data_IF_213073748976
#
_entry.id   IF_213073748976
#
_cell.length_a   1.000
_cell.length_b   1.000
_cell.length_c   1.000
_cell.angle_alpha   90.00
_cell.angle_beta   90.00
_cell.angle_gamma   90.00
#
_symmetry.space_group_name_H-M   'P 1'
#
loop_
_entity.id
_entity.type
_entity.pdbx_description
1 polymer ?
#
# COMPACT_ATOMS: atom_id res chain seq x y z
N UNK A 1 7.66 -7.66 3.06
CA UNK A 1 6.43 -7.37 2.80
C UNK A 1 6.11 -6.59 3.82
N UNK A 2 5.42 -5.18 3.33
CA UNK A 2 4.96 -4.70 3.94
C UNK A 2 3.18 -4.98 4.50
N UNK A 3 3.00 -5.14 5.71
CA UNK A 3 2.00 -5.71 5.98
C UNK A 3 0.83 -4.72 6.29
N UNK A 4 -0.55 -4.94 6.05
CA UNK A 4 -1.58 -4.35 6.10
C UNK A 4 -1.78 -3.37 7.76
N UNK A 5 -2.46 -1.72 7.38
CA UNK A 5 -2.24 -1.41 9.05
C UNK A 5 -3.65 -2.35 9.81
N UNK A 6 -4.17 -3.02 9.65
CA UNK A 6 -5.47 -3.94 9.86
C UNK A 6 -4.51 -5.24 10.49
N UNK A 7 -3.89 -5.44 9.60
CA UNK A 7 -3.11 -6.97 10.21
C UNK A 7 -1.88 -6.96 11.14
N UNK A 8 -1.46 -5.37 11.11
CA UNK A 8 -0.17 -5.23 12.02
C UNK A 8 -0.71 -4.97 13.45
N UNK A 9 -2.02 -3.89 13.70
CA UNK A 9 -2.74 -3.89 14.54
C UNK A 9 -3.30 -4.86 15.48
N UNK A 10 -3.99 -5.30 14.65
CA UNK A 10 -4.74 -6.77 15.24
C UNK A 10 -3.63 -7.85 15.46
N UNK A 11 -2.78 -8.32 15.05
CA UNK A 11 -1.93 -9.20 15.77
C UNK A 11 -0.85 -8.95 17.09
N UNK A 12 -0.65 -7.46 17.31
CA UNK A 12 -0.15 -6.84 18.44
C UNK A 12 -1.25 -7.35 19.64
N UNK A 13 -2.20 -6.42 19.31
CA UNK A 13 -3.60 -6.07 20.07
C UNK A 13 -4.07 -8.31 20.92
N UNK A 14 -4.00 -8.72 19.30
CA UNK A 14 -4.16 -10.05 19.87
C UNK A 14 -3.05 -10.97 20.71
N UNK A 15 -2.09 -11.08 19.98
CA UNK A 15 -0.74 -10.93 21.34
C UNK A 15 -0.73 -10.71 22.64
N UNK A 16 -1.09 -9.13 23.29
CA UNK A 16 -1.04 -9.12 24.11
C UNK A 16 -2.45 -9.37 25.17
N UNK A 17 -3.43 -9.26 24.64
CA UNK A 17 -4.38 -10.19 25.24
C UNK A 17 -4.32 -11.36 25.55
N UNK A 18 -3.65 -12.17 24.65
CA UNK A 18 -3.42 -13.68 24.85
C UNK A 18 -2.66 -14.19 26.25
N UNK A 19 -0.89 -13.05 26.35
CA UNK A 19 -0.30 -13.45 27.22
C UNK A 19 -1.14 -12.74 29.02
N UNK A 20 -1.72 -12.18 28.73
CA UNK A 20 -2.07 -11.55 29.66
C UNK A 20 -3.46 -12.48 30.17
N UNK A 21 -4.29 -13.06 29.54
CA UNK A 21 -5.17 -14.29 29.63
C UNK A 21 -4.52 -15.62 30.39
N UNK A 22 -3.15 -15.53 29.44
CA UNK A 22 -2.45 -16.85 30.09
C UNK A 22 -2.04 -17.06 31.41
N UNK A 23 -1.61 -15.98 31.65
CA UNK A 23 -1.05 -14.77 32.89
C UNK A 23 -1.75 -15.15 34.00
N UNK A 24 -3.00 -14.41 33.40
CA UNK A 24 -4.10 -14.68 35.22
C UNK A 24 -4.36 -16.41 34.97
N UNK A 25 -4.67 -17.05 33.91
CA UNK A 25 -5.36 -18.39 33.78
C UNK A 25 -4.53 -18.76 34.77
N UNK A 26 -2.77 -18.91 34.87
CA UNK A 26 -2.04 -19.61 35.64
C UNK A 26 -2.08 -19.45 36.82
N UNK A 27 -2.13 -17.85 37.20
CA UNK A 27 -2.16 -17.21 38.23
C UNK A 27 -3.76 -18.19 39.15
N UNK A 28 -4.96 -18.09 38.69
CA UNK A 28 -5.73 -18.27 39.04
C UNK A 28 -5.96 -20.15 39.26
N UNK A 29 -5.35 -20.60 38.53
CA UNK A 29 -4.99 -22.45 38.83
C UNK A 29 -3.83 -22.64 40.11
N UNK A 30 -3.12 -22.00 39.97
CA UNK A 30 -2.06 -22.00 40.97
C UNK A 30 -2.48 -21.87 42.58
N UNK A 31 -3.50 -20.60 42.43
CA UNK A 31 -4.33 -20.17 43.53
C UNK A 31 -5.41 -21.30 44.37
N UNK A 32 -5.90 -21.63 42.90
CA UNK A 32 -6.96 -22.68 43.58
C UNK A 32 -6.41 -23.83 44.13
N UNK A 33 -5.24 -24.43 43.37
CA UNK A 33 -4.35 -25.71 43.75
C UNK A 33 -3.96 -25.41 45.42
N UNK A 34 -3.48 -24.45 45.80
CA UNK A 34 -3.37 -24.08 46.83
C UNK A 34 -4.06 -24.30 47.88
N UNK A 35 -4.94 -23.26 47.49
CA UNK A 35 -6.64 -23.95 48.80
C UNK A 35 -7.20 -24.92 48.81
N UNK A 36 -7.15 -25.68 47.69
CA UNK A 36 -7.67 -27.38 48.02
C UNK A 36 -6.60 -27.99 49.05
N UNK A 37 -5.32 -28.08 48.47
CA UNK A 37 -4.66 -28.60 50.10
C UNK A 37 -4.49 -27.80 50.72
N UNK A 38 -4.90 -26.78 51.40
CA UNK A 38 -5.02 -25.85 52.37
C UNK A 38 -6.16 -26.66 53.10
N UNK A 39 -6.86 -27.10 52.42
CA UNK A 39 -8.40 -27.36 53.03
C UNK A 39 -8.30 -28.86 53.35
N UNK A 40 -7.65 -29.80 52.98
CA UNK A 40 -6.79 -30.98 53.13
C UNK A 40 -6.52 -31.18 54.26
N UNK A 41 -5.38 -29.94 54.60
CA UNK A 41 -4.58 -30.33 55.47
C UNK A 41 -5.41 -29.80 56.79
N UNK A 42 -5.91 -29.07 56.60
CA UNK A 42 -7.51 -28.48 57.74
C UNK A 42 -7.82 -29.19 58.20
N UNK A 43 -8.48 -30.09 56.82
CA UNK A 43 -9.31 -31.34 57.36
C UNK A 43 -8.49 -32.09 58.56
N UNK A 44 -7.49 -32.69 58.33
CA UNK A 44 -6.24 -33.10 58.81
C UNK A 44 -6.14 -33.32 60.10
N UNK A 45 -5.97 -31.65 60.50
CA UNK A 45 -5.57 -30.76 61.04
C UNK A 45 -6.71 -31.24 62.53
N UNK A 46 -8.35 -30.84 61.98
CA UNK A 46 -9.42 -31.39 62.81
C UNK A 46 -9.74 -32.75 63.51
N UNK A 47 -9.45 -33.62 62.38
CA UNK A 47 -9.11 -35.25 62.77
C UNK A 47 -8.11 -35.74 63.99
N UNK A 48 -7.11 -34.70 63.60
CA UNK A 48 -6.02 -35.53 64.51
C UNK A 48 -6.13 -34.53 66.00
N UNK A 49 -7.37 -33.36 66.09
CA UNK A 49 -7.78 -33.07 67.27
C UNK A 49 -8.85 -34.31 67.86
N UNK A 50 -9.71 -34.49 66.89
CA UNK A 50 -10.52 -35.36 67.33
C UNK A 50 -9.88 -36.84 67.87
N UNK A 51 -9.07 -37.53 67.52
CA UNK A 51 -8.68 -38.41 67.85
C UNK A 51 -7.40 -38.47 68.99
N UNK A 52 -6.60 -37.60 69.25
CA UNK A 52 -6.10 -37.42 70.03
C UNK A 52 -7.50 -37.32 71.76
N UNK A 53 -8.61 -37.02 71.20
CA UNK A 53 -9.54 -36.21 72.32
C UNK A 53 -10.07 -37.20 72.53
N UNK A 54 -10.22 -38.64 71.42
CA UNK A 54 -10.84 -39.72 71.52
C UNK A 54 -9.82 -40.65 72.13
N UNK A 55 -8.53 -40.46 71.97
CA UNK A 55 -7.82 -41.14 72.89
C UNK A 55 -7.26 -41.19 74.22
N UNK A 56 -7.99 -39.93 74.83
CA UNK A 56 -7.85 -39.13 76.13
C UNK A 56 -8.92 -40.23 76.58
N UNK A 57 -9.97 -40.32 76.21
CA UNK A 57 -11.41 -41.19 76.93
C UNK A 57 -11.20 -42.37 76.50
N UNK A 58 -10.97 -43.18 75.86
CA UNK A 58 -10.91 -44.35 75.27
C UNK A 58 -9.17 -44.91 74.97
N UNK A 59 -8.74 -45.76 76.16
CA UNK A 59 -7.28 -46.19 75.79
C UNK A 59 -7.20 -47.16 74.82
N UNK A 60 -8.23 -48.10 74.50
CA UNK A 60 -7.88 -48.93 73.38
C UNK A 60 -7.59 -48.35 71.87
N UNK A 61 -8.30 -46.86 71.65
CA UNK A 61 -7.52 -46.40 70.41
C UNK A 61 -6.07 -45.85 70.39
N UNK A 62 -4.65 -46.01 71.23
CA UNK A 62 -4.10 -46.35 71.70
C UNK A 62 -3.38 -47.65 71.26
N UNK A 63 -3.72 -48.02 70.60
CA UNK A 63 -3.57 -49.94 70.74
C UNK A 63 -3.25 -50.02 68.90
N UNK A 64 -4.05 -49.04 67.97
CA UNK A 64 -4.53 -49.06 66.97
C UNK A 64 -3.06 -48.68 65.72
N UNK A 65 -2.20 -49.91 65.86
CA UNK A 65 -1.20 -49.97 65.51
C UNK A 65 -1.33 -50.12 63.83
N UNK A 66 -2.21 -50.15 62.88
CA UNK A 66 -2.30 -50.02 61.63
C UNK A 66 -3.38 -49.77 61.28
N UNK A 67 -3.17 -49.18 60.11
CA UNK A 67 -4.46 -48.01 58.92
C UNK A 67 -5.76 -49.11 58.97
N UNK A 68 -6.97 -49.26 59.88
CA UNK A 68 -7.50 -49.58 59.68
C UNK A 68 -8.77 -48.48 59.10
N UNK A 69 -10.32 -48.77 58.72
CA UNK A 69 -11.75 -47.73 58.79
C UNK A 69 -11.24 -46.37 58.77
N UNK A 70 -11.07 -46.00 60.35
CA UNK A 70 -10.73 -44.58 60.23
C UNK A 70 -9.48 -43.92 59.57
N UNK A 71 -8.44 -44.61 59.23
CA UNK A 71 -7.39 -43.96 58.03
C UNK A 71 -6.63 -43.33 59.41
N UNK A 72 -6.42 -43.68 60.31
CA UNK A 72 -5.02 -43.46 61.31
C UNK A 72 -4.65 -44.85 61.92
N UNK A 73 -3.26 -44.36 62.75
CA UNK A 73 -2.89 -45.86 63.26
C UNK A 73 -1.98 -44.68 64.59
N UNK A 74 -1.40 -45.53 65.54
CA UNK A 74 -1.15 -44.94 66.79
C UNK A 74 0.27 -45.72 67.05
N UNK A 75 1.51 -45.28 67.14
CA UNK A 75 2.66 -46.48 67.46
C UNK A 75 3.52 -45.44 68.50
N UNK A 76 4.11 -46.43 69.28
CA UNK A 76 4.83 -46.01 70.60
C UNK A 76 5.87 -45.46 70.28
N UNK A 77 6.94 -43.73 70.80
CA UNK A 77 7.10 -43.59 70.10
C UNK A 77 8.44 -43.33 71.39
N UNK A 78 9.84 -43.84 71.00
CA UNK A 78 11.05 -43.34 72.01
C UNK A 78 11.44 -41.97 71.77
N UNK A 79 11.42 -41.49 71.25
CA UNK A 79 11.80 -40.18 70.58
C UNK A 79 11.49 -39.44 71.19
N UNK A 80 12.76 -38.58 72.03
CA UNK A 80 12.48 -37.19 73.01
C UNK A 80 12.71 -35.78 72.08
N UNK A 81 11.30 -35.68 71.53
CA UNK A 81 10.93 -34.62 70.68
C UNK A 81 11.05 -33.04 71.43
N UNK A 82 11.80 -32.24 71.64
CA UNK A 82 11.65 -31.06 72.35
C UNK A 82 10.36 -30.15 72.25
N UNK A 83 9.99 -30.32 71.07
CA UNK A 83 8.74 -29.27 70.44
C UNK A 83 7.79 -30.41 69.71
N UNK A 84 6.83 -30.74 70.71
CA UNK A 84 5.34 -31.57 70.38
C UNK A 84 4.78 -31.07 69.43
N UNK A 85 4.00 -29.46 69.03
CA UNK A 85 3.28 -29.06 68.20
C UNK A 85 3.77 -29.15 67.03
N UNK A 86 4.53 -29.29 66.43
CA UNK A 86 4.89 -29.29 65.06
C UNK A 86 4.16 -30.66 64.15
N UNK A 87 3.27 -30.93 63.38
CA UNK A 87 2.55 -31.42 62.48
C UNK A 87 3.00 -31.35 61.14
N UNK A 88 3.70 -32.18 61.01
CA UNK A 88 4.31 -32.59 59.62
C UNK A 88 3.30 -33.32 58.56
N UNK A 89 2.89 -32.52 57.28
CA UNK A 89 2.77 -33.28 55.90
C UNK A 89 3.39 -33.57 55.12
N UNK A 90 3.02 -35.08 54.37
CA UNK A 90 3.65 -36.10 53.24
C UNK A 90 2.81 -35.84 52.41
N UNK A 91 3.36 -36.50 51.00
CA UNK A 91 2.46 -36.88 49.85
C UNK A 91 2.80 -38.42 49.84
N UNK A 92 2.17 -39.25 49.81
CA UNK A 92 2.70 -40.51 49.56
C UNK A 92 1.74 -41.39 48.50
N UNK A 93 2.42 -41.99 47.55
CA UNK A 93 1.56 -42.61 46.70
C UNK A 93 1.14 -44.29 47.67
N UNK A 94 -0.23 -44.80 47.62
CA UNK A 94 -0.09 -46.09 48.29
C UNK A 94 -0.87 -46.84 47.55
N UNK A 95 -0.35 -47.87 47.64
CA UNK A 95 -1.38 -49.09 46.69
C UNK A 95 -2.36 -49.74 46.97
N UNK A 96 -3.64 -49.57 46.41
CA UNK A 96 -4.78 -49.91 46.20
C UNK A 96 -5.19 -51.63 45.97
N UNK A 97 -5.49 -52.28 46.55
CA UNK A 97 -5.29 -53.83 46.21
C UNK A 97 -6.67 -54.32 45.30
N UNK A 98 -7.76 -53.31 45.17
CA UNK A 98 -9.17 -53.08 45.05
C UNK A 98 -9.25 -52.87 43.25
N UNK A 99 -8.27 -51.95 42.96
CA UNK A 99 -8.44 -51.08 41.93
C UNK A 99 -6.80 -51.57 41.45
N UNK A 100 -5.79 -52.36 42.09
CA UNK A 100 -4.66 -52.36 41.12
C UNK A 100 -4.04 -51.36 40.98
N UNK A 101 -4.02 -50.13 41.56
CA UNK A 101 -3.53 -49.20 41.19
C UNK A 101 -3.03 -48.39 42.68
N UNK A 102 -1.92 -47.10 42.16
CA UNK A 102 -1.69 -46.61 43.09
C UNK A 102 -2.02 -44.79 43.43
N UNK A 103 -2.85 -45.09 44.63
CA UNK A 103 -3.86 -43.84 44.69
C UNK A 103 -2.99 -42.80 45.56
N UNK A 104 -2.82 -41.54 45.46
CA UNK A 104 -2.38 -40.46 46.12
C UNK A 104 -2.72 -40.33 47.85
N UNK A 105 -2.11 -40.50 48.77
CA UNK A 105 -2.52 -39.74 49.82
C UNK A 105 -1.81 -38.61 50.84
N UNK A 106 -2.65 -38.22 51.84
CA UNK A 106 -2.10 -36.86 52.26
C UNK A 106 -1.88 -37.46 53.53
N UNK A 107 -0.68 -37.69 54.03
CA UNK A 107 -0.39 -37.78 55.54
C UNK A 107 -0.18 -36.51 56.57
N UNK A 108 -0.37 -36.64 57.49
CA UNK A 108 -0.50 -35.73 58.70
C UNK A 108 0.49 -37.19 59.36
N UNK A 109 1.46 -36.18 59.83
CA UNK A 109 2.64 -36.97 61.32
C UNK A 109 2.44 -36.17 62.47
N UNK A 110 1.98 -36.70 63.55
CA UNK A 110 2.34 -35.69 64.60
C UNK A 110 2.81 -36.51 65.96
N UNK A 111 3.10 -36.01 66.78
CA UNK A 111 3.17 -36.72 68.12
C UNK A 111 2.98 -36.17 69.67
N UNK A 112 2.26 -36.90 70.48
CA UNK A 112 1.60 -36.70 71.78
C UNK A 112 1.93 -37.24 72.81
N UNK A 113 1.24 -37.06 73.72
CA UNK A 113 1.44 -37.68 75.23
C UNK A 113 -0.18 -38.49 75.66
N UNK A 114 -0.30 -40.04 75.59
CA UNK A 114 -1.17 -40.54 76.93
C UNK A 114 -1.01 -39.92 77.97
N UNK A 115 -2.41 -40.80 78.19
CA UNK A 115 -2.72 -40.81 80.23
C UNK A 115 -1.37 -41.13 81.22
N UNK A 116 -1.27 -42.44 80.24
CA UNK A 116 0.34 -43.03 80.96
C UNK A 116 1.69 -42.29 80.77
N UNK A 117 1.79 -40.95 80.50
CA UNK A 117 2.74 -40.26 80.04
C UNK A 117 3.71 -40.79 79.14
N UNK A 118 3.60 -41.66 77.93
CA UNK A 118 3.79 -42.19 77.45
C UNK A 118 4.28 -41.41 76.01
N UNK A 119 4.74 -41.42 74.71
CA UNK A 119 5.04 -40.92 73.69
C UNK A 119 4.39 -41.27 72.41
N UNK A 120 3.40 -40.88 72.21
CA UNK A 120 3.11 -41.69 70.73
C UNK A 120 2.87 -40.87 69.58
N UNK A 121 3.24 -41.76 68.30
CA UNK A 121 3.37 -40.90 67.18
C UNK A 121 1.58 -41.73 66.55
N UNK A 122 1.26 -40.34 65.96
CA UNK A 122 -0.20 -40.30 65.62
C UNK A 122 0.28 -40.27 63.78
N UNK A 123 -0.37 -40.93 63.12
CA UNK A 123 -0.56 -40.82 61.57
C UNK A 123 -1.84 -40.63 61.17
N UNK A 124 -1.92 -39.88 60.79
CA UNK A 124 -3.51 -40.02 59.94
C UNK A 124 -3.52 -39.68 57.83
N UNK A 125 -4.20 -40.78 57.54
CA UNK A 125 -3.86 -40.32 56.26
C UNK A 125 -5.48 -39.80 55.17
N UNK A 126 -5.56 -39.34 54.63
CA UNK A 126 -6.58 -39.20 53.79
C UNK A 126 -6.26 -39.28 52.17
N UNK A 127 -7.29 -39.85 51.33
CA UNK A 127 -7.24 -40.04 49.82
C UNK A 127 -7.01 -38.66 48.93
N UNK A 128 -6.63 -38.53 48.75
CA UNK A 128 -6.44 -37.22 47.79
C UNK A 128 -6.94 -36.95 46.11
N UNK A 129 -7.68 -38.24 45.88
CA UNK A 129 -7.97 -38.76 44.56
C UNK A 129 -9.16 -37.87 44.00
N UNK A 130 -9.74 -37.42 44.63
CA UNK A 130 -11.14 -36.70 44.58
C UNK A 130 -10.66 -34.85 43.98
N UNK A 131 -9.60 -34.49 45.01
CA UNK A 131 -9.31 -33.33 44.39
C UNK A 131 -7.44 -33.38 43.57
N UNK A 132 -7.44 -34.37 43.44
CA UNK A 132 -6.54 -34.45 41.79
C UNK A 132 -7.27 -34.39 41.00
N UNK A 133 -8.39 -35.30 40.46
CA UNK A 133 -9.46 -35.04 39.74
C UNK A 133 -10.23 -33.33 39.69
N UNK A 134 -10.23 -32.90 40.81
CA UNK A 134 -10.98 -31.86 40.53
C UNK A 134 -9.68 -30.67 39.74
N UNK A 135 -8.01 -30.94 39.87
CA UNK A 135 -7.51 -30.45 39.45
C UNK A 135 -7.30 -30.55 37.95
N UNK A 136 -7.13 -31.65 37.66
CA UNK A 136 -7.74 -31.82 36.36
C UNK A 136 -8.82 -31.89 35.62
N UNK A 137 -9.68 -31.42 36.26
CA UNK A 137 -10.99 -30.66 35.33
C UNK A 137 -11.18 -29.42 35.31
N UNK A 138 -10.38 -28.72 36.39
CA UNK A 138 -10.35 -27.15 36.43
C UNK A 138 -9.10 -26.77 35.07
N UNK A 139 -8.13 -27.62 35.27
CA UNK A 139 -6.76 -27.46 34.46
C UNK A 139 -7.62 -27.26 32.70
N UNK A 140 -7.97 -29.25 32.21
CA UNK A 140 -8.80 -28.72 31.67
C UNK A 140 -9.88 -28.24 31.20
N UNK A 141 -10.85 -27.60 32.10
CA UNK A 141 -11.77 -26.72 31.79
C UNK A 141 -10.94 -25.14 31.26
N UNK A 142 -9.89 -24.40 32.29
CA UNK A 142 -9.54 -23.36 31.49
C UNK A 142 -8.85 -23.22 30.38
N UNK A 143 -8.00 -24.66 29.70
CA UNK A 143 -7.54 -24.44 28.38
C UNK A 143 -8.96 -24.59 27.72
N UNK A 144 -9.99 -25.20 27.72
CA UNK A 144 -11.12 -24.88 26.95
C UNK A 144 -11.71 -23.79 27.01
N UNK A 145 -12.01 -22.70 27.81
CA UNK A 145 -11.92 -21.64 28.34
C UNK A 145 -11.02 -20.56 27.22
N UNK A 146 -9.42 -20.77 27.71
CA UNK A 146 -8.61 -20.17 27.18
C UNK A 146 -9.38 -20.59 25.55
N UNK A 147 -8.95 -21.30 24.92
CA UNK A 147 -9.37 -21.57 23.06
C UNK A 147 -10.48 -20.74 22.30
N UNK A 148 -11.75 -21.10 23.83
CA UNK A 148 -12.85 -20.16 23.50
C UNK A 148 -12.47 -18.51 23.31
N UNK A 149 -12.07 -17.89 23.94
CA UNK A 149 -11.57 -16.98 24.02
C UNK A 149 -11.02 -16.40 23.39
N UNK A 150 -9.63 -17.05 22.41
CA UNK A 150 -8.82 -16.89 21.21
C UNK A 150 -10.05 -16.42 20.21
N UNK A 151 -10.65 -17.53 20.00
CA UNK A 151 -11.48 -17.73 18.80
C UNK A 151 -12.88 -16.33 18.51
N UNK A 152 -12.79 -16.14 19.86
CA UNK A 152 -13.59 -15.36 20.19
C UNK A 152 -13.59 -13.81 19.87
N UNK A 153 -12.16 -13.26 20.53
CA UNK A 153 -11.62 -12.22 20.09
C UNK A 153 -10.96 -11.95 18.28
N UNK A 154 -10.90 -13.30 18.13
CA UNK A 154 -9.93 -13.63 16.68
C UNK A 154 -11.51 -12.60 16.12
N UNK A 155 -12.53 -12.83 15.85
CA UNK A 155 -14.07 -13.06 15.35
C UNK A 155 -14.55 -11.40 15.41
N UNK A 156 -14.43 -11.23 17.01
CA UNK A 156 -15.14 -9.82 17.29
C UNK A 156 -13.68 -8.72 16.48
N UNK A 157 -12.62 -9.23 16.65
CA UNK A 157 -11.62 -8.07 15.99
C UNK A 157 -11.41 -7.68 14.91
N UNK A 158 -12.10 -8.71 13.72
CA UNK A 158 -11.82 -9.21 12.73
C UNK A 158 -13.11 -8.28 12.36
N UNK A 159 -14.47 -8.63 12.80
CA UNK A 159 -15.89 -8.12 12.61
C UNK A 159 -15.51 -6.22 12.62
N UNK A 160 -14.86 -6.16 13.67
CA UNK A 160 -14.68 -4.61 14.44
C UNK A 160 -13.63 -3.81 13.38
N UNK A 161 -12.80 -4.21 12.98
CA UNK A 161 -11.37 -3.45 11.99
C UNK A 161 -12.50 -3.88 10.98
N UNK A 162 -12.82 -4.49 10.32
CA UNK A 162 -13.52 -4.43 8.92
C UNK A 162 -14.39 -3.13 9.00
N UNK A 163 -15.35 -3.86 9.98
CA UNK A 163 -16.27 -2.24 9.74
C UNK A 163 -15.96 -1.04 10.40
N UNK A 164 -14.47 -0.73 11.13
CA UNK A 164 -14.60 0.43 11.40
C UNK A 164 -13.21 0.67 10.64
N UNK A 165 -12.41 0.34 9.65
CA UNK A 165 -11.50 1.21 8.46
C UNK A 165 -12.53 0.95 7.26
N UNK A 166 -13.73 0.06 6.75
CA UNK A 166 -13.94 0.26 5.50
C UNK A 166 -14.25 1.98 5.11
N UNK A 167 -14.90 2.92 5.91
CA UNK A 167 -14.65 4.66 5.29
C UNK A 167 -13.37 4.63 4.88
N UNK A 168 -12.10 4.34 6.10
CA UNK A 168 -10.46 4.66 4.88
C UNK A 168 -10.10 4.15 3.62
N UNK A 169 -10.40 2.99 4.07
CA UNK A 169 -10.17 2.37 2.35
C UNK A 169 -11.56 2.92 1.09
N UNK A 170 -12.68 3.48 1.49
CA UNK A 170 -13.28 4.11 0.41
C UNK A 170 -12.61 5.72 0.49
N UNK A 171 -11.78 6.71 1.31
CA UNK A 171 -10.90 7.37 0.83
C UNK A 171 -10.29 7.25 -0.03
N UNK A 172 -9.23 6.50 0.36
CA UNK A 172 -8.35 5.85 -0.36
C UNK A 172 -8.60 5.53 -1.60
N UNK A 173 -9.75 4.66 -2.05
CA UNK A 173 -10.18 4.51 -3.45
C UNK A 173 -10.41 6.09 -4.28
N UNK A 174 -11.43 6.60 -3.41
CA UNK A 174 -11.67 7.78 -3.90
C UNK A 174 -10.69 8.82 -4.73
N UNK A 175 -9.11 9.23 -3.55
CA UNK A 175 -8.20 9.39 -4.10
C UNK A 175 -7.57 9.02 -5.22
N UNK A 176 -7.24 7.60 -5.34
CA UNK A 176 -6.71 6.58 -6.64
C UNK A 176 -7.51 7.12 -8.00
N UNK A 177 -9.13 6.70 -7.76
CA UNK A 177 -9.63 7.40 -8.73
C UNK A 177 -10.13 8.62 -9.41
N UNK A 178 -9.04 9.30 -8.47
CA UNK A 178 -9.19 11.01 -8.58
C UNK A 178 -8.24 11.76 -10.55
N UNK A 179 -8.97 12.24 -10.95
CA UNK A 179 -8.95 12.62 -12.02
C UNK A 179 -9.14 14.22 -12.63
N UNK A 180 -7.98 15.19 -12.44
CA UNK A 180 -8.22 16.13 -12.97
C UNK A 180 -9.42 16.49 -14.42
N UNK A 181 -10.42 17.41 -14.03
CA UNK A 181 -11.04 17.89 -14.90
C UNK A 181 -12.27 16.75 -15.16
N UNK A 182 -12.67 15.60 -14.54
CA UNK A 182 -14.00 14.89 -14.36
C UNK A 182 -14.76 15.34 -13.44
N UNK A 183 -16.11 15.02 -14.02
CA UNK A 183 -17.19 15.54 -13.24
C UNK A 183 -16.96 14.81 -11.79
N UNK A 184 -16.90 15.12 -10.70
CA UNK A 184 -17.42 14.52 -9.23
C UNK A 184 -17.88 14.15 -8.77
N UNK A 185 -18.68 13.04 -9.12
CA UNK A 185 -20.09 12.49 -8.33
C UNK A 185 -19.57 11.29 -6.87
N UNK A 186 -18.82 12.21 -6.09
CA UNK A 186 -18.21 11.54 -4.71
C UNK A 186 -19.53 12.08 -3.75
N UNK A 187 -20.51 11.11 -3.45
CA UNK A 187 -21.10 11.23 -1.78
C UNK A 187 -19.92 11.20 -0.89
N UNK A 188 -20.21 12.28 -0.08
CA UNK A 188 -19.60 12.11 0.98
C UNK A 188 -20.01 10.59 2.27
N UNK A 189 -18.72 10.56 2.75
CA UNK A 189 -18.49 8.94 3.27
C UNK A 189 -19.12 8.94 4.57
N UNK A 190 -19.98 8.23 4.72
CA UNK A 190 -20.57 8.28 6.09
C UNK A 190 -19.74 7.22 7.22
N UNK A 191 -19.16 7.63 8.25
CA UNK A 191 -18.42 7.04 9.17
C UNK A 191 -19.18 7.50 10.86
N UNK A 192 -19.12 6.44 11.27
CA UNK A 192 -19.20 6.43 13.02
C UNK A 192 -17.68 7.35 13.79
N UNK A 193 -16.89 7.19 12.78
CA UNK A 193 -15.33 7.54 13.54
C UNK A 193 -15.02 9.25 12.93
N UNK A 194 -15.09 9.90 13.75
CA UNK A 194 -14.93 11.33 13.65
C UNK A 194 -13.78 11.53 13.06
N UNK A 195 -12.62 11.39 13.00
CA UNK A 195 -11.29 11.28 12.30
C UNK A 195 -11.70 11.16 10.54
N UNK A 196 -12.54 9.94 10.74
CA UNK A 196 -12.27 9.62 9.04
C UNK A 196 -13.43 10.73 8.21
N UNK A 197 -14.68 11.24 8.55
CA UNK A 197 -15.16 12.05 8.24
C UNK A 197 -14.83 13.57 8.42
N UNK A 198 -13.40 14.18 9.40
CA UNK A 198 -12.84 15.38 9.21
C UNK A 198 -11.75 14.58 8.00
N UNK A 199 -11.19 13.53 7.69
CA UNK A 199 -10.06 13.94 6.77
C UNK A 199 -10.87 13.70 5.53
N UNK A 200 -12.25 12.61 5.46
CA UNK A 200 -12.80 13.31 4.06
C UNK A 200 -13.25 14.54 3.50
N UNK A 201 -13.51 15.44 4.53
CA UNK A 201 -13.85 16.74 4.39
C UNK A 201 -12.40 17.46 4.01
N UNK A 202 -11.52 17.10 4.64
CA UNK A 202 -10.58 18.18 4.88
C UNK A 202 -9.66 17.50 2.92
N UNK A 203 -9.71 16.42 2.67
CA UNK A 203 -9.34 15.90 1.47
C UNK A 203 -10.70 16.80 0.10
N UNK A 204 -11.68 16.93 0.29
CA UNK A 204 -12.56 17.46 -0.38
C UNK A 204 -12.57 18.52 -0.54
N UNK A 205 -12.16 19.61 0.11
CA UNK A 205 -11.87 20.98 0.12
C UNK A 205 -10.36 20.91 -0.61
N UNK A 206 -8.99 20.14 -0.35
CA UNK A 206 -8.01 19.64 -1.05
C UNK A 206 -8.01 19.90 -2.55
N UNK A 207 -9.20 18.90 -2.72
CA UNK A 207 -9.36 18.99 -4.48
C UNK A 207 -10.13 19.35 -4.78
N UNK A 208 -11.23 20.47 -3.90
CA UNK A 208 -12.05 21.36 -4.88
C UNK A 208 -10.67 22.66 -5.03
N UNK A 209 -10.16 23.03 -4.46
CA UNK A 209 -9.06 23.76 -4.01
C UNK A 209 -7.92 23.63 -5.39
N UNK A 210 -7.43 22.61 -5.60
CA UNK A 210 -6.65 22.19 -6.64
C UNK A 210 -7.52 22.02 -8.14
N UNK A 211 -8.75 22.04 -7.92
CA UNK A 211 -9.67 21.98 -9.27
C UNK A 211 -9.99 23.70 -9.68
N UNK A 212 -10.30 24.20 -8.61
CA UNK A 212 -10.19 25.65 -9.04
C UNK A 212 -8.75 26.56 -9.18
N UNK A 213 -7.56 25.97 -9.08
CA UNK A 213 -6.02 26.53 -9.24
C UNK A 213 -5.67 26.13 -10.93
N UNK A 214 -6.42 25.26 -11.21
CA UNK A 214 -6.37 24.29 -12.82
C UNK A 214 -6.94 25.26 -13.29
N UNK A 215 -8.35 25.02 -13.47
CA UNK A 215 -9.29 25.97 -14.00
C UNK A 215 -8.69 27.36 -14.12
N UNK A 216 -8.69 27.61 -12.62
CA UNK A 216 -7.74 29.55 -13.28
C UNK A 216 -6.26 29.74 -13.85
N UNK A 217 -5.62 28.84 -13.63
CA UNK A 217 -4.32 28.66 -14.40
C UNK A 217 -4.57 28.53 -16.42
N UNK A 218 -5.93 27.56 -16.40
CA UNK A 218 -6.40 26.90 -17.48
C UNK A 218 -6.46 28.22 -18.40
N UNK A 219 -7.62 28.51 -17.90
CA UNK A 219 -8.12 30.47 -18.53
C UNK A 219 -6.77 31.67 -18.40
N UNK A 220 -6.18 31.89 -17.51
CA UNK A 220 -4.79 32.05 -17.70
C UNK A 220 -3.99 32.51 -18.86
N UNK A 221 -3.53 31.25 -18.96
CA UNK A 221 -3.03 30.54 -20.25
C UNK A 221 -3.99 30.89 -21.70
N UNK A 222 -4.97 30.78 -21.79
CA UNK A 222 -5.94 30.54 -22.99
C UNK A 222 -6.11 32.37 -23.03
N UNK A 223 -6.32 33.27 -21.65
CA UNK A 223 -6.53 34.55 -21.87
C UNK A 223 -4.98 35.26 -22.30
N UNK A 224 -3.94 34.88 -21.94
CA UNK A 224 -2.95 35.59 -21.92
C UNK A 224 -2.25 35.42 -23.44
N UNK A 225 -2.98 34.21 -24.08
CA UNK A 225 -2.35 34.02 -25.25
C UNK A 225 -3.00 34.66 -26.66
N UNK A 226 -4.06 34.68 -26.08
CA UNK A 226 -4.68 35.87 -26.80
C UNK A 226 -4.93 37.58 -26.94
N UNK A 227 -4.51 37.58 -25.79
CA UNK A 227 -3.85 38.71 -25.58
C UNK A 227 -2.60 38.75 -25.92
N UNK A 228 -1.46 38.17 -26.08
CA UNK A 228 -0.27 38.31 -26.97
C UNK A 228 -0.37 37.82 -28.39
N UNK A 229 -1.38 37.36 -29.14
CA UNK A 229 -1.43 37.42 -30.73
C UNK A 229 -1.62 38.28 -31.16
N UNK A 230 -2.80 39.32 -30.54
CA UNK A 230 -3.11 40.60 -31.51
C UNK A 230 -2.23 41.84 -31.38
N UNK A 231 -1.37 42.26 -30.55
CA UNK A 231 -0.28 42.76 -30.33
C UNK A 231 0.92 42.18 -31.65
N UNK A 232 1.52 41.41 -31.36
CA UNK A 232 2.22 40.43 -32.10
C UNK A 232 2.23 40.66 -34.10
N UNK A 233 0.60 39.89 -33.95
CA UNK A 233 -0.03 39.94 -35.43
C UNK A 233 0.06 41.88 -35.69
N UNK A 234 -0.45 42.66 -35.17
CA UNK A 234 -0.07 44.14 -35.68
C UNK A 234 0.98 44.42 -35.66
N UNK A 235 1.85 44.14 -35.31
CA UNK A 235 3.18 44.61 -35.21
C UNK A 235 4.28 43.74 -36.40
N UNK A 236 3.93 42.28 -36.90
CA UNK A 236 4.34 42.14 -37.86
C UNK A 236 3.37 42.40 -39.40
N UNK A 237 2.35 42.81 -39.02
CA UNK A 237 1.60 43.79 -39.99
C UNK A 237 2.10 44.99 -40.71
N UNK A 238 2.61 46.03 -39.50
CA UNK A 238 3.02 47.18 -39.15
C UNK A 238 4.95 46.96 -40.12
N UNK A 239 5.49 45.69 -40.09
CA UNK A 239 7.12 45.32 -40.45
C UNK A 239 6.98 45.14 -41.81
N UNK A 240 5.64 44.22 -42.43
CA UNK A 240 5.63 44.05 -43.27
C UNK A 240 4.81 44.95 -44.12
N UNK A 241 3.89 45.82 -44.08
CA UNK A 241 4.18 47.42 -44.97
C UNK A 241 5.15 48.03 -44.72
N UNK A 242 6.28 48.06 -43.57
CA UNK A 242 7.18 49.07 -44.15
C UNK A 242 8.18 48.17 -45.05
N UNK A 243 8.44 46.86 -45.16
CA UNK A 243 8.91 46.10 -46.14
C UNK A 243 8.69 46.25 -47.15
N UNK A 244 7.56 46.73 -47.70
CA UNK A 244 6.71 47.47 -49.32
C UNK A 244 7.12 49.15 -49.66
N UNK A 245 7.83 49.66 -48.34
CA UNK A 245 8.54 50.77 -48.70
C UNK A 245 9.53 50.99 -49.76
N UNK A 246 9.40 51.56 -50.72
CA UNK A 246 10.30 51.58 -52.09
C UNK A 246 11.84 52.34 -51.49
N UNK A 247 11.39 53.75 -50.88
CA UNK A 247 12.10 54.60 -50.58
C UNK A 247 13.05 54.28 -49.39
N UNK A 248 13.27 53.09 -48.87
CA UNK A 248 13.99 52.99 -47.65
C UNK A 248 15.18 52.07 -47.98
N UNK A 249 16.20 52.54 -47.21
CA UNK A 249 17.61 52.39 -47.57
C UNK A 249 18.32 50.61 -47.17
N UNK A 250 18.68 49.95 -47.71
CA UNK A 250 19.13 48.49 -47.59
C UNK A 250 19.65 47.73 -45.86
N UNK A 251 19.76 49.10 -45.25
CA UNK A 251 20.03 48.17 -43.97
C UNK A 251 18.82 48.88 -43.24
N UNK A 252 18.09 49.69 -43.67
CA UNK A 252 16.70 49.32 -42.93
C UNK A 252 15.99 48.25 -43.27
N UNK A 253 15.78 48.30 -44.00
CA UNK A 253 14.82 46.62 -44.68
C UNK A 253 15.59 45.30 -43.97
N UNK A 254 16.78 45.06 -43.82
CA UNK A 254 17.25 44.11 -43.50
C UNK A 254 17.06 43.52 -41.64
N UNK A 255 17.15 45.30 -41.01
CA UNK A 255 16.79 45.49 -39.74
C UNK A 255 15.33 45.08 -39.36
N UNK A 256 14.41 45.71 -40.19
CA UNK A 256 12.75 45.32 -40.39
C UNK A 256 12.63 43.94 -40.50
N UNK A 257 13.56 42.92 -41.76
CA UNK A 257 12.95 41.97 -42.25
C UNK A 257 13.68 41.07 -41.06
N UNK A 258 14.28 41.43 -39.84
CA UNK A 258 14.72 40.07 -38.36
C UNK A 258 14.86 40.83 -37.87
N UNK A 259 13.70 42.03 -37.48
CA UNK A 259 12.96 41.82 -36.34
C UNK A 259 11.40 41.48 -36.63
N UNK A 260 10.80 41.13 -37.73
CA UNK A 260 9.97 40.48 -38.46
C UNK A 260 10.30 38.77 -38.36
N UNK A 261 11.29 38.28 -38.74
CA UNK A 261 11.37 37.17 -38.16
C UNK A 261 11.58 36.80 -36.75
N UNK A 262 12.11 37.86 -35.61
CA UNK A 262 11.88 37.80 -34.32
C UNK A 262 10.36 37.94 -33.76
N UNK A 263 9.73 38.80 -34.45
CA UNK A 263 8.43 38.57 -34.02
C UNK A 263 7.30 37.66 -34.46
N UNK A 264 7.77 36.71 -35.87
CA UNK A 264 6.89 35.51 -36.18
C UNK A 264 7.45 34.51 -35.16
N UNK A 265 8.66 33.93 -34.65
CA UNK A 265 9.63 33.46 -34.07
C UNK A 265 8.45 33.19 -32.97
N UNK A 266 8.08 34.48 -31.84
CA UNK A 266 7.11 34.51 -30.76
C UNK A 266 6.07 34.37 -31.06
N UNK A 267 5.47 34.44 -32.49
CA UNK A 267 3.94 33.61 -32.70
C UNK A 267 4.02 32.29 -32.81
N UNK A 268 5.11 31.58 -33.38
CA UNK A 268 4.98 30.29 -33.13
C UNK A 268 5.31 29.73 -32.07
N UNK A 269 6.14 30.41 -30.71
CA UNK A 269 6.50 29.87 -29.93
C UNK A 269 4.96 29.95 -29.02
N UNK A 270 4.00 30.86 -28.85
CA UNK A 270 3.14 31.35 -28.02
C UNK A 270 2.38 30.02 -28.44
N UNK A 271 2.16 30.09 -29.62
CA UNK A 271 0.98 28.71 -30.37
C UNK A 271 1.60 27.55 -30.02
N UNK A 272 2.68 27.56 -30.00
CA UNK A 272 2.83 26.06 -29.11
C UNK A 272 2.89 25.64 -27.99
N UNK A 273 3.31 26.84 -27.33
CA UNK A 273 3.59 26.64 -25.36
C UNK A 273 1.60 26.45 -25.26
N UNK A 274 0.58 27.04 -26.02
CA UNK A 274 -0.83 27.35 -25.77
C UNK A 274 -1.29 25.78 -25.94
N UNK A 275 -0.47 25.40 -27.50
CA UNK A 275 -0.98 23.96 -27.43
C UNK A 275 -0.30 22.71 -26.74
N UNK A 276 0.40 22.58 -26.09
CA UNK A 276 1.13 22.16 -24.58
C UNK A 276 0.39 22.56 -23.48
N UNK A 277 -0.16 23.58 -23.13
CA UNK A 277 -0.99 23.77 -21.96
C UNK A 277 -2.59 23.28 -22.59
N UNK A 278 -3.18 22.85 -23.97
CA UNK A 278 -4.36 22.72 -24.02
C UNK A 278 -4.48 20.83 -24.30
N UNK A 279 -3.49 20.13 -24.51
CA UNK A 279 -3.11 18.65 -24.61
C UNK A 279 -2.57 18.46 -22.90
N UNK A 280 -1.98 18.82 -22.06
CA UNK A 280 -1.73 19.02 -20.88
C UNK A 280 -2.80 19.01 -20.09
N UNK A 281 -3.87 19.58 -20.29
CA UNK A 281 -5.01 20.28 -19.61
C UNK A 281 -6.44 19.09 -19.81
N UNK A 282 -5.98 18.03 -21.12
CA UNK A 282 -6.96 17.05 -21.08
C UNK A 282 -8.15 18.09 -22.11
N UNK A 283 -8.06 18.75 -23.21
CA UNK A 283 -8.75 19.73 -23.62
C UNK A 283 -8.91 18.70 -25.12
N UNK A 284 -9.00 17.74 -25.34
CA UNK A 284 -9.22 17.10 -26.56
C UNK A 284 -10.40 15.74 -26.30
N UNK A 285 -11.17 15.76 -26.26
CA UNK A 285 -11.96 15.08 -25.29
C UNK A 285 -12.67 13.63 -25.99
N UNK A 286 -13.02 13.94 -27.63
CA UNK A 286 -13.14 12.87 -28.70
C UNK A 286 -12.07 12.17 -29.13
N UNK A 287 -12.75 10.74 -28.45
CA UNK A 287 -11.50 9.36 -28.79
C UNK A 287 -12.90 8.63 -29.78
N UNK A 288 -12.28 8.31 -31.31
CA UNK A 288 -12.45 7.47 -31.83
C UNK A 288 -11.32 6.43 -32.42
N UNK A 289 -11.44 5.92 -33.34
CA UNK A 289 -10.99 5.06 -33.74
C UNK A 289 -10.23 5.61 -35.28
N UNK A 290 -9.04 5.71 -35.00
CA UNK A 290 -8.26 6.56 -35.82
C UNK A 290 -7.46 5.25 -36.90
N UNK A 291 -7.19 5.45 -38.11
CA UNK A 291 -6.28 4.43 -39.17
C UNK A 291 -4.76 5.47 -39.11
N UNK A 292 -3.96 5.22 -38.74
CA UNK A 292 -2.76 6.25 -39.26
C UNK A 292 -2.16 6.23 -40.45
N UNK A 293 -2.40 5.39 -41.42
CA UNK A 293 -1.87 4.63 -42.66
C UNK A 293 -2.58 6.01 -43.41
N UNK A 294 -4.40 6.53 -43.33
CA UNK A 294 -5.07 7.22 -44.00
C UNK A 294 -4.07 8.27 -43.71
N UNK A 295 -4.40 8.97 -42.24
CA UNK A 295 -3.80 9.99 -41.88
C UNK A 295 -2.62 10.78 -42.26
N UNK A 296 -1.67 9.24 -42.24
CA UNK A 296 0.09 10.29 -42.42
C UNK A 296 -0.27 10.55 -44.01
N UNK A 297 -1.14 9.88 -45.13
CA UNK A 297 -0.88 10.01 -46.42
C UNK A 297 -2.01 11.69 -46.01
N UNK A 298 -2.74 12.40 -45.93
CA UNK A 298 -3.39 13.42 -45.52
C UNK A 298 -2.17 14.51 -44.78
N UNK A 299 -1.88 14.12 -44.53
CA UNK A 299 -0.27 15.07 -43.59
C UNK A 299 0.71 15.07 -44.78
N UNK A 300 0.67 14.21 -45.36
CA UNK A 300 2.00 14.44 -46.20
C UNK A 300 1.67 15.18 -48.06
N UNK A 301 0.17 15.21 -47.81
CA UNK A 301 -0.21 16.22 -49.01
C UNK A 301 -0.29 17.18 -48.39
N UNK A 302 -0.46 17.80 -47.32
CA UNK A 302 0.00 19.26 -46.39
C UNK A 302 1.03 19.80 -46.97
N UNK A 303 2.12 18.84 -46.89
CA UNK A 303 3.56 19.13 -46.75
C UNK A 303 3.88 18.97 -48.43
N UNK A 304 3.40 18.75 -49.25
CA UNK A 304 3.77 18.77 -50.67
C UNK A 304 4.98 19.58 -51.50
N UNK A 305 4.30 20.77 -51.22
CA UNK A 305 4.88 21.72 -51.61
C UNK A 305 6.25 22.15 -51.08
N UNK A 306 6.76 21.76 -49.58
CA UNK A 306 7.22 21.65 -49.08
C UNK A 306 8.80 21.16 -48.95
N UNK A 307 7.58 19.49 -49.63
CA UNK A 307 8.64 18.46 -49.75
C UNK A 307 9.46 18.51 -50.92
N UNK A 308 9.15 18.88 -51.99
CA UNK A 308 8.95 19.23 -53.65
C UNK A 308 10.28 20.17 -53.80
N UNK A 309 10.36 21.42 -52.95
CA UNK A 309 10.93 22.79 -52.74
C UNK A 309 12.70 22.12 -52.28
N UNK A 310 12.56 21.15 -51.12
CA UNK A 310 13.41 20.60 -50.83
C UNK A 310 14.29 19.47 -51.39
N UNK A 311 13.64 18.70 -52.41
CA UNK A 311 13.66 17.40 -53.01
C UNK A 311 13.93 16.50 -52.29
N UNK A 312 12.83 16.45 -51.54
CA UNK A 312 13.56 15.52 -50.22
C UNK A 312 12.45 14.02 -51.03
N UNK A 313 12.64 12.57 -51.08
CA UNK A 313 11.89 11.55 -51.33
C UNK A 313 11.43 10.33 -50.40
N UNK A 314 9.97 10.64 -50.42
CA UNK A 314 8.94 10.13 -49.60
C UNK A 314 8.93 8.94 -50.00
N UNK A 315 8.91 7.76 -49.38
CA UNK A 315 9.07 6.24 -49.35
C UNK A 315 8.15 5.55 -48.26
N UNK A 316 6.83 4.90 -48.62
CA UNK A 316 5.57 4.69 -47.33
C UNK A 316 5.24 3.21 -47.67
N UNK A 317 5.98 2.70 -46.59
CA UNK A 317 5.98 0.76 -46.79
C UNK A 317 4.58 0.25 -45.87
N UNK A 318 3.56 -0.19 -46.38
CA UNK A 318 2.72 -0.20 -45.52
C UNK A 318 2.74 -1.80 -45.12
N UNK A 319 2.92 -2.47 -43.90
CA UNK A 319 2.91 -3.86 -43.57
C UNK A 319 1.73 -4.62 -43.37
N UNK A 320 0.82 -3.12 -42.85
CA UNK A 320 -0.46 -3.51 -41.33
C UNK A 320 -1.27 -2.46 -41.59
N UNK A 321 -1.92 -2.12 -40.70
CA UNK A 321 -2.96 -1.50 -40.56
C UNK A 321 -2.69 -0.45 -39.16
N UNK A 322 -1.83 0.19 -38.87
CA UNK A 322 -1.93 0.51 -37.52
C UNK A 322 -2.90 1.83 -37.07
N UNK A 323 -4.35 0.88 -36.23
CA UNK A 323 -5.37 1.51 -35.92
C UNK A 323 -5.33 2.02 -34.52
N UNK A 324 -5.73 2.83 -33.87
CA UNK A 324 -5.85 3.10 -32.15
C UNK A 324 -6.95 4.29 -31.86
N UNK A 325 -7.58 3.60 -31.01
CA UNK A 325 -8.81 4.52 -30.13
C UNK A 325 -8.22 5.88 -29.89
N UNK A 326 -8.29 6.93 -30.48
CA UNK A 326 -7.10 8.45 -30.01
C UNK A 326 -8.25 9.66 -30.50
N UNK A 327 -7.54 10.82 -30.20
CA UNK A 327 -8.21 12.19 -31.17
C UNK A 327 -7.56 12.24 -32.01
N UNK A 328 -8.42 12.85 -32.66
CA UNK A 328 -8.13 13.08 -34.58
C UNK A 328 -7.14 14.32 -34.71
N UNK A 329 -7.56 15.15 -33.75
CA UNK A 329 -6.69 16.28 -33.82
C UNK A 329 -5.43 16.31 -33.60
N UNK A 330 -5.18 16.03 -32.19
CA UNK A 330 -4.11 15.02 -31.73
C UNK A 330 -2.98 14.44 -32.72
N UNK A 331 -3.79 13.21 -33.02
CA UNK A 331 -2.99 12.14 -34.07
C UNK A 331 -2.64 13.11 -35.49
N UNK A 332 -3.47 13.90 -36.10
CA UNK A 332 -3.02 15.48 -36.78
C UNK A 332 -1.30 16.07 -36.41
N UNK A 333 -1.88 16.40 -35.56
CA UNK A 333 -0.96 17.55 -34.79
C UNK A 333 0.37 16.66 -34.14
N UNK A 334 0.19 14.97 -33.89
CA UNK A 334 1.75 14.94 -34.36
C UNK A 334 2.43 14.26 -35.65
N UNK A 335 1.71 13.90 -36.23
CA UNK A 335 2.28 12.72 -37.32
C UNK A 335 3.37 14.63 -37.88
N UNK A 336 2.20 15.74 -38.34
CA UNK A 336 2.60 16.73 -38.96
C UNK A 336 3.75 17.05 -37.84
N UNK A 337 4.31 16.76 -37.08
CA UNK A 337 5.39 17.82 -36.09
C UNK A 337 6.77 16.73 -36.50
N UNK A 338 6.42 15.38 -36.38
CA UNK A 338 6.97 14.49 -36.91
C UNK A 338 7.41 14.58 -37.72
N UNK A 339 6.88 14.82 -39.10
CA UNK A 339 6.75 15.05 -40.90
C UNK A 339 7.52 15.99 -40.45
N UNK A 340 7.10 16.90 -40.04
CA UNK A 340 8.15 19.10 -40.39
C UNK A 340 9.43 18.51 -39.65
N UNK A 341 9.67 18.02 -38.75
CA UNK A 341 11.04 17.50 -38.42
C UNK A 341 11.83 16.78 -39.09
N UNK A 342 11.25 16.02 -39.67
CA UNK A 342 11.83 15.01 -40.60
C UNK A 342 12.56 15.80 -41.84
N UNK A 343 11.68 16.49 -42.51
CA UNK A 343 11.67 17.63 -43.56
C UNK A 343 12.57 18.70 -43.03
N UNK A 344 12.53 19.22 -41.94
CA UNK A 344 13.48 20.61 -41.63
C UNK A 344 15.28 19.94 -41.22
N UNK A 345 15.03 18.83 -40.78
CA UNK A 345 16.21 18.09 -40.58
C UNK A 345 17.07 17.09 -41.63
N UNK A 346 16.27 17.27 -42.42
CA UNK A 346 17.06 16.18 -43.46
C UNK A 346 18.59 16.81 -44.34
N UNK A 347 18.79 15.56 -45.08
CA UNK A 347 19.90 16.36 -45.88
C UNK A 347 19.87 17.34 -46.62
N UNK A 348 20.64 18.09 -47.32
CA UNK A 348 20.44 19.26 -48.29
C UNK A 348 20.14 18.27 -49.58
N UNK A 349 20.50 17.33 -49.57
CA UNK A 349 20.52 16.66 -51.04
C UNK A 349 20.70 15.33 -51.18
N UNK A 350 19.84 14.84 -51.56
CA UNK A 350 19.24 13.36 -51.48
C UNK A 350 18.34 13.15 -50.30
N UNK A 351 17.88 14.07 -49.76
CA UNK A 351 16.94 13.22 -48.62
C UNK A 351 15.74 12.66 -48.60
N UNK A 352 16.07 11.74 -48.28
CA UNK A 352 14.89 10.54 -47.96
C UNK A 352 14.30 10.63 -46.54
N UNK A 353 12.95 10.58 -46.82
CA UNK A 353 12.26 10.41 -45.17
C UNK A 353 11.55 8.63 -46.13
N UNK A 354 11.50 7.91 -44.51
CA UNK A 354 10.85 6.68 -44.93
C UNK A 354 9.86 6.26 -43.66
N UNK A 355 8.53 6.18 -44.16
CA UNK A 355 7.38 5.68 -43.76
C UNK A 355 7.56 4.68 -43.44
N UNK A 356 7.39 4.01 -41.97
CA UNK A 356 7.15 2.02 -41.77
C UNK A 356 5.86 1.86 -40.97
N UNK A 357 4.65 1.25 -41.71
CA UNK A 357 3.29 0.89 -41.01
C UNK A 357 3.29 -0.52 -41.08
N UNK A 358 3.14 -1.10 -39.39
CA UNK A 358 2.81 -2.32 -39.39
C UNK A 358 1.59 -2.40 -38.15
N UNK A 359 1.11 -3.48 -37.61
CA UNK A 359 -0.21 -3.66 -36.91
C UNK A 359 0.61 -3.11 -35.47
N UNK A 360 1.58 -3.07 -35.00
CA UNK A 360 2.14 -2.63 -33.42
C UNK A 360 2.82 -1.49 -33.84
N UNK A 361 3.50 -1.08 -34.93
CA UNK A 361 4.59 0.07 -35.09
C UNK A 361 4.44 1.15 -36.20
N UNK A 362 4.53 2.17 -35.78
CA UNK A 362 4.57 3.55 -36.32
C UNK A 362 5.96 3.85 -36.52
N UNK A 363 6.18 4.02 -38.24
CA UNK A 363 8.13 4.80 -37.75
C UNK A 363 7.99 5.83 -39.12
N UNK A 364 8.50 6.33 -38.37
CA UNK A 364 9.14 7.93 -39.81
C UNK A 364 10.61 7.96 -39.05
N UNK A 365 11.19 8.22 -40.35
CA UNK A 365 12.83 8.17 -40.14
C UNK A 365 13.35 8.67 -41.71
N UNK A 366 14.43 9.77 -40.65
CA UNK A 366 14.97 10.49 -41.78
C UNK A 366 16.35 10.55 -41.95
N UNK A 367 17.03 11.01 -43.09
CA UNK A 367 18.26 10.81 -43.44
C UNK A 367 18.94 12.17 -42.35
N UNK A 368 19.88 12.32 -42.24
CA UNK A 368 20.38 13.69 -41.20
C UNK A 368 21.71 13.58 -41.36
N UNK A 369 22.21 14.87 -40.98
CA UNK A 369 23.51 15.84 -40.98
C UNK A 369 23.50 15.10 -39.65
N UNK A 370 25.10 13.99 -39.70
CA UNK A 370 25.71 14.21 -38.29
C UNK A 370 25.65 12.84 -37.76
N UNK A 371 25.71 13.19 -35.85
CA UNK A 371 25.42 11.90 -34.91
C UNK A 371 24.35 11.74 -34.40
N UNK A 372 24.24 10.31 -33.78
CA UNK A 372 22.75 10.21 -33.26
C UNK A 372 22.63 11.40 -32.19
N UNK A 373 21.48 11.76 -31.72
CA UNK A 373 21.35 12.66 -30.94
C UNK A 373 20.84 11.84 -29.46
N UNK A 374 20.75 13.17 -28.47
CA UNK A 374 20.44 12.43 -27.68
C UNK A 374 18.81 11.82 -26.84
N UNK A 375 19.16 10.47 -26.49
CA UNK A 375 17.64 9.86 -26.65
C UNK A 375 16.52 10.44 -25.68
N UNK A 376 17.66 10.70 -24.13
CA UNK A 376 17.22 11.18 -23.30
C UNK A 376 16.84 12.50 -23.13
N UNK A 377 17.40 13.66 -23.95
CA UNK A 377 16.69 14.97 -23.97
C UNK A 377 16.39 15.22 -25.38
N UNK A 378 16.52 14.63 -26.05
CA UNK A 378 15.85 15.30 -27.63
C UNK A 378 13.81 15.70 -27.53
N UNK A 379 13.05 14.93 -26.23
CA UNK A 379 12.19 15.37 -26.36
C UNK A 379 12.31 16.48 -25.25
N UNK A 380 12.64 16.57 -24.51
CA UNK A 380 12.82 18.36 -23.49
C UNK A 380 12.60 19.22 -24.64
N UNK A 381 11.53 20.21 -23.25
CA UNK A 381 11.47 21.45 -23.82
C UNK A 381 12.77 22.68 -24.38
N UNK A 382 12.60 22.88 -25.26
CA UNK A 382 13.07 23.86 -25.76
C UNK A 382 14.40 23.14 -26.18
N UNK A 383 14.75 22.47 -26.37
CA UNK A 383 16.85 21.44 -26.18
C UNK A 383 15.93 21.53 -28.09
N UNK A 384 17.54 21.94 -28.65
CA UNK A 384 18.03 22.17 -29.45
C UNK A 384 19.95 21.53 -29.42
N UNK A 385 19.83 20.19 -30.73
CA UNK A 385 21.11 20.05 -30.75
C UNK A 385 22.09 20.99 -31.77
N UNK A 386 21.43 21.75 -32.61
CA UNK A 386 21.93 23.13 -33.55
C UNK A 386 21.26 23.78 -33.40
N UNK A 387 21.76 25.34 -33.41
CA UNK A 387 21.70 26.80 -33.52
C UNK A 387 21.33 27.09 -34.72
N UNK A 388 21.47 26.13 -35.87
CA UNK A 388 21.32 26.22 -37.75
C UNK A 388 20.01 26.40 -37.89
N UNK A 389 18.93 25.56 -37.33
CA UNK A 389 17.54 26.02 -37.65
C UNK A 389 16.61 26.65 -37.27
N UNK A 390 15.93 27.89 -37.88
CA UNK A 390 14.87 28.17 -37.66
C UNK A 390 13.51 27.71 -36.50
N UNK A 391 14.06 26.86 -35.46
CA UNK A 391 12.87 25.58 -34.70
C UNK A 391 12.90 26.13 -33.06
N UNK A 392 11.42 26.43 -32.69
CA UNK A 392 11.60 26.90 -31.03
C UNK A 392 12.10 25.55 -30.47
N UNK A 393 12.05 24.73 -30.95
CA UNK A 393 12.60 23.03 -29.63
C UNK A 393 11.77 22.75 -29.22
N UNK A 394 9.97 22.87 -29.46
CA UNK A 394 9.08 22.23 -28.98
C UNK A 394 8.24 21.41 -29.27
N UNK A 395 8.68 20.96 -30.96
CA UNK A 395 7.62 20.10 -31.55
C UNK A 395 7.75 18.75 -31.06
N UNK A 396 9.54 17.97 -30.63
CA UNK A 396 9.08 16.91 -30.03
C UNK A 396 8.96 16.68 -28.80
N UNK A 397 8.42 17.99 -27.66
CA UNK A 397 8.24 17.92 -26.90
C UNK A 397 6.71 17.73 -26.53
N UNK A 398 5.89 18.60 -27.56
CA UNK A 398 4.46 18.26 -28.02
C UNK A 398 4.23 16.66 -28.46
N UNK A 399 5.16 16.35 -29.15
CA UNK A 399 4.84 14.85 -29.46
C UNK A 399 5.04 13.57 -28.65
N UNK A 400 5.80 14.04 -27.88
CA UNK A 400 5.83 13.11 -26.33
C UNK A 400 4.55 13.30 -25.03
N UNK A 401 4.06 14.73 -24.92
CA UNK A 401 2.96 15.15 -24.53
C UNK A 401 2.22 14.56 -24.75
N UNK A 402 1.30 14.78 -26.24
CA UNK A 402 0.52 13.78 -27.10
C UNK A 402 0.72 12.19 -27.14
N UNK A 403 1.57 11.77 -26.80
CA UNK A 403 1.50 9.98 -26.87
C UNK A 403 1.49 9.74 -24.96
N UNK A 404 1.98 10.89 -24.11
CA UNK A 404 1.63 10.61 -22.65
C UNK A 404 0.26 10.55 -22.48
N UNK A 405 -0.67 11.29 -23.36
CA UNK A 405 -2.32 11.58 -23.19
C UNK A 405 -2.90 9.54 -22.99
N UNK A 406 -1.99 9.02 -23.92
CA UNK A 406 -3.13 7.73 -24.21
C UNK A 406 -1.70 6.29 -23.49
N UNK A 407 -2.23 5.89 -22.90
CA UNK A 407 -1.18 5.23 -22.16
C UNK A 407 -0.72 3.82 -22.60
N UNK A 408 -1.67 3.12 -23.94
CA UNK A 408 -1.44 2.44 -24.72
C UNK A 408 -0.18 2.87 -26.13
N UNK A 409 0.12 3.98 -25.55
CA UNK A 409 1.16 4.16 -26.88
C UNK A 409 2.42 4.77 -25.81
N UNK A 410 3.96 4.12 -26.91
CA UNK A 410 4.83 4.81 -26.35
C UNK A 410 5.76 5.21 -27.88
N UNK A 411 6.52 6.44 -27.40
CA UNK A 411 7.38 6.84 -28.21
C UNK A 411 9.20 6.19 -28.30
N UNK A 412 10.02 5.78 -29.12
CA UNK A 412 11.06 5.69 -28.92
C UNK A 412 12.15 6.58 -30.22
N UNK A 413 13.13 7.06 -29.80
CA UNK A 413 14.10 7.44 -30.87
C UNK A 413 15.14 6.54 -30.69
N UNK A 414 15.86 6.69 -32.24
CA UNK A 414 17.11 5.86 -32.50
C UNK A 414 17.78 6.25 -33.47
N UNK A 415 19.50 5.81 -33.45
CA UNK A 415 19.90 6.46 -35.09
C UNK A 415 20.21 5.52 -35.28
N UNK A 416 20.55 4.97 -36.90
CA UNK A 416 21.00 3.78 -37.33
C UNK A 416 21.34 4.27 -39.16
N UNK A 417 22.13 3.70 -39.80
CA UNK A 417 22.56 3.38 -40.46
C UNK A 417 22.19 5.08 -41.54
N UNK A 418 22.96 6.36 -40.68
CA UNK A 418 22.36 7.32 -40.85
C UNK A 418 20.56 7.96 -41.05
N UNK A 419 20.43 7.42 -40.21
CA UNK A 419 19.01 7.57 -39.73
C UNK A 419 18.47 7.80 -38.87
N UNK A 420 17.59 9.33 -38.40
CA UNK A 420 16.92 9.30 -37.18
C UNK A 420 15.65 8.67 -37.23
N UNK A 421 15.34 7.80 -36.33
CA UNK A 421 14.69 7.36 -36.44
C UNK A 421 13.40 7.43 -35.23
N UNK A 422 12.36 7.92 -35.60
CA UNK A 422 11.41 8.13 -34.57
C UNK A 422 9.68 6.83 -34.70
N UNK A 423 10.19 6.27 -33.72
CA UNK A 423 9.16 4.79 -33.70
C UNK A 423 7.89 4.91 -32.44
N UNK A 424 6.86 4.87 -32.81
CA UNK A 424 5.58 4.87 -31.98
C UNK A 424 5.14 3.26 -32.17
N UNK A 425 4.93 3.05 -30.98
CA UNK A 425 4.47 1.55 -30.65
C UNK A 425 3.31 1.33 -29.74
N UNK A 426 2.52 0.69 -29.99
CA UNK A 426 1.45 -0.24 -29.26
C UNK A 426 2.00 -0.83 -28.07
N UNK A 427 1.54 -0.08 -26.29
CA UNK A 427 2.02 -1.29 -25.47
C UNK A 427 0.88 -2.21 -25.24
#
# INVERSE_FOLDING_TARGET
MKKSLKNYTLSYITIIILIVIAVWATLFYAYITEEVYDNVDDGLKNQKIEIIRAAYQDESILKTDTFGINQFKITKSNVKIKHIEKSTFRNELIYMPYDEDMEPYRILTTYFYGKDKQMYRLEIRTSTVEEDELKYDLATALIILYFLIIISIFLLNTWVFYRAFKPFYQILNKLEQYQFGKIRESEPIKSNVREFTQLDTEIDKMLDRNEKIFKQQKLFIENASHELQTPLAISTNKLELLLEDEELAEHHLITISETKESLERMIKLNKALLMLSRIENNQFEAIEKINFNSLIFEVCEEFADLIDFKGIKIKINEHGTFTIDFNVDLAKILLSNLLRNAINYNKSLDGLIEIKIDQHHFTIANTGKGRGLSADHIFDRFHKETSAVNSNGLGLSIVKTIIETNKNLKINYSYSDSFHIFKIQKL
#
